data_IF_292155896929
#
_entry.id   IF_292155896929
#
_cell.length_a   1.000
_cell.length_b   1.000
_cell.length_c   1.000
_cell.angle_alpha   90.00
_cell.angle_beta   90.00
_cell.angle_gamma   90.00
#
_symmetry.space_group_name_H-M   'P 1'
#
loop_
_entity.id
_entity.type
_entity.pdbx_description
1 polymer ?
#
# COMPACT_ATOMS: atom_id res chain seq x y z
N UNK A 1 -19.00 1.92 -36.52
CA UNK A 1 -19.23 0.96 -35.56
C UNK A 1 -19.38 1.35 -34.19
N UNK A 2 -20.76 1.49 -33.77
CA UNK A 2 -21.00 2.20 -32.91
C UNK A 2 -21.90 0.71 -31.81
N UNK A 3 -21.84 0.59 -30.72
CA UNK A 3 -22.88 -0.63 -30.13
C UNK A 3 -22.71 0.27 -28.49
N UNK A 4 -23.54 0.66 -28.71
CA UNK A 4 -24.49 1.14 -27.34
C UNK A 4 -24.63 0.29 -26.56
N UNK A 5 -25.38 -0.79 -25.84
CA UNK A 5 -26.02 -1.60 -24.85
C UNK A 5 -26.44 -1.05 -23.89
N UNK A 6 -27.82 -0.27 -24.32
CA UNK A 6 -28.96 0.41 -23.12
C UNK A 6 -29.65 -0.44 -22.32
N UNK A 7 -29.23 -1.02 -20.98
CA UNK A 7 -30.49 -2.25 -20.38
C UNK A 7 -31.22 -1.47 -19.67
N UNK A 8 -32.74 -2.22 -20.40
CA UNK A 8 -33.64 -1.85 -19.96
C UNK A 8 -34.62 -2.15 -18.56
N UNK A 9 -34.62 -0.96 -17.75
CA UNK A 9 -35.74 -1.29 -16.47
C UNK A 9 -36.78 -1.43 -16.26
N UNK A 10 -37.37 -2.23 -16.51
CA UNK A 10 -39.01 -3.15 -16.64
C UNK A 10 -39.73 -2.55 -15.04
N UNK A 11 -40.87 -1.89 -15.32
CA UNK A 11 -42.07 -1.19 -14.81
C UNK A 11 -43.29 -1.53 -15.05
N UNK A 12 -43.71 -3.00 -14.48
CA UNK A 12 -44.91 -3.46 -14.64
C UNK A 12 -45.83 -1.95 -13.76
N UNK A 13 -46.67 -1.83 -14.11
CA UNK A 13 -47.90 -1.18 -13.35
C UNK A 13 -48.78 -2.40 -13.74
N UNK A 14 -50.12 -2.91 -12.97
CA UNK A 14 -50.95 -3.79 -13.25
C UNK A 14 -52.35 -3.03 -12.46
N UNK A 15 -52.88 -2.40 -13.34
CA UNK A 15 -54.26 -2.11 -12.97
C UNK A 15 -55.02 -3.65 -13.27
N UNK A 16 -56.02 -2.99 -12.26
CA UNK A 16 -57.80 -3.92 -12.55
C UNK A 16 -58.36 -3.08 -12.47
N UNK A 17 -59.67 -2.43 -13.77
CA UNK A 17 -60.49 -2.24 -13.76
C UNK A 17 -61.30 -3.05 -13.25
N UNK A 18 -62.39 -2.25 -12.22
CA UNK A 18 -63.37 -2.86 -11.69
C UNK A 18 -64.69 -3.34 -12.57
N UNK A 19 -65.19 -4.35 -12.26
CA UNK A 19 -66.78 -4.78 -13.30
C UNK A 19 -67.55 -4.98 -12.35
N UNK A 20 -68.39 -4.49 -12.09
CA UNK A 20 -69.50 -4.98 -10.91
C UNK A 20 -70.51 -6.02 -12.14
N UNK A 21 -71.23 -6.93 -10.97
CA UNK A 21 -72.16 -7.95 -11.27
C UNK A 21 -72.59 -8.78 -10.55
N UNK A 22 -73.25 -8.51 -9.57
CA UNK A 22 -74.84 -9.09 -9.35
C UNK A 22 -74.40 -10.48 -8.86
N UNK A 23 -74.84 -10.46 -7.16
CA UNK A 23 -75.69 -10.85 -6.15
C UNK A 23 -76.01 -12.59 -6.14
N UNK A 24 -75.66 -13.24 -5.15
CA UNK A 24 -76.91 -13.89 -4.40
C UNK A 24 -75.99 -14.21 -3.23
N UNK A 25 -76.67 -13.58 -1.65
CA UNK A 25 -76.84 -13.95 -0.51
C UNK A 25 -76.11 -15.78 0.27
N UNK A 26 -75.39 -15.17 1.02
CA UNK A 26 -75.90 -15.52 2.26
C UNK A 26 -75.14 -14.85 4.04
N UNK A 27 -75.51 -14.74 5.05
CA UNK A 27 -75.70 -14.48 5.93
C UNK A 27 -74.51 -14.13 6.93
N UNK A 28 -73.74 -13.21 7.28
CA UNK A 28 -73.67 -12.87 8.71
C UNK A 28 -72.87 -11.49 8.63
N UNK A 29 -73.77 -11.17 9.89
CA UNK A 29 -73.22 -9.82 10.72
C UNK A 29 -72.35 -9.74 11.27
N UNK A 30 -72.04 -8.34 11.25
CA UNK A 30 -70.57 -7.52 12.04
C UNK A 30 -70.57 -6.23 11.85
N UNK A 31 -71.04 -5.32 12.30
CA UNK A 31 -70.49 -4.28 12.28
C UNK A 31 -69.04 -3.38 11.93
N UNK A 32 -69.20 -2.67 10.82
CA UNK A 32 -68.62 -1.37 10.36
C UNK A 32 -68.08 -0.93 11.03
N UNK A 33 -66.47 -0.95 11.42
CA UNK A 33 -65.49 -0.40 12.11
C UNK A 33 -64.42 0.21 11.67
N UNK A 34 -64.47 1.29 10.81
CA UNK A 34 -62.90 1.24 9.90
C UNK A 34 -61.47 1.57 11.09
N UNK A 35 -60.72 0.64 10.98
CA UNK A 35 -59.96 0.48 11.93
C UNK A 35 -58.39 1.83 10.75
N UNK A 36 -58.62 3.42 11.41
CA UNK A 36 -57.63 3.82 11.53
C UNK A 36 -56.36 3.34 11.38
N UNK A 37 -55.70 3.28 10.13
CA UNK A 37 -54.34 3.22 10.55
C UNK A 37 -53.17 4.28 11.48
N UNK A 38 -53.56 3.54 13.05
CA UNK A 38 -52.78 4.03 13.98
C UNK A 38 -51.82 2.48 14.48
N UNK A 39 -50.17 3.08 14.15
CA UNK A 39 -49.51 2.45 13.96
C UNK A 39 -49.23 0.93 14.59
N UNK A 40 -49.17 0.01 13.80
CA UNK A 40 -48.83 -1.33 14.07
C UNK A 40 -46.98 -1.33 13.91
N UNK A 41 -46.14 -0.81 14.94
CA UNK A 41 -45.28 -1.41 14.82
C UNK A 41 -44.72 -2.36 15.69
N UNK A 42 -45.58 -3.42 14.91
CA UNK A 42 -45.16 -4.89 14.82
C UNK A 42 -43.95 -4.69 14.21
N UNK A 43 -42.45 -4.42 14.59
CA UNK A 43 -41.75 -5.22 14.00
C UNK A 43 -41.45 -6.01 14.91
N UNK A 44 -41.65 -7.27 14.55
CA UNK A 44 -41.50 -8.74 15.28
C UNK A 44 -40.03 -8.80 15.11
N UNK A 45 -39.06 -7.80 15.66
CA UNK A 45 -38.15 -8.28 16.25
C UNK A 45 -38.06 -9.59 16.71
N UNK A 46 -37.34 -10.52 15.47
CA UNK A 46 -37.20 -12.35 16.67
C UNK A 46 -36.51 -12.22 17.12
N UNK A 47 -35.98 -12.26 18.39
CA UNK A 47 -35.16 -12.17 19.35
C UNK A 47 -34.17 -13.05 19.29
N UNK A 48 -33.98 -13.06 18.27
CA UNK A 48 -32.66 -14.40 17.73
C UNK A 48 -31.71 -13.08 18.39
N UNK A 49 -30.33 -13.46 18.85
CA UNK A 49 -29.01 -13.23 18.58
C UNK A 49 -28.39 -13.45 17.42
N UNK A 50 -28.53 -12.64 16.61
CA UNK A 50 -27.65 -13.36 15.27
C UNK A 50 -26.14 -12.63 16.14
N UNK A 51 -25.32 -13.72 15.29
CA UNK A 51 -24.23 -13.66 15.16
C UNK A 51 -23.42 -12.71 14.59
N UNK A 52 -22.16 -11.71 15.19
CA UNK A 52 -21.79 -10.81 14.87
C UNK A 52 -21.25 -11.29 13.17
N UNK A 53 -21.38 -10.30 12.33
CA UNK A 53 -20.81 -10.96 10.97
C UNK A 53 -19.51 -9.95 10.64
N UNK A 54 -18.64 -10.89 10.09
CA UNK A 54 -16.77 -10.60 9.96
C UNK A 54 -16.56 -10.40 8.26
N UNK A 55 -15.61 -9.58 8.18
CA UNK A 55 -15.00 -9.46 7.13
C UNK A 55 -13.38 -9.10 7.12
N UNK A 56 -12.58 -9.97 6.61
CA UNK A 56 -10.95 -9.64 6.73
C UNK A 56 -10.43 -9.74 5.42
N UNK A 57 -9.45 -8.80 5.10
CA UNK A 57 -8.72 -9.25 4.39
C UNK A 57 -7.16 -8.69 4.24
N UNK A 58 -6.00 -9.17 3.60
CA UNK A 58 -5.08 -8.27 3.15
C UNK A 58 -5.67 -7.12 2.53
N UNK A 59 -4.26 -6.28 2.90
CA UNK A 59 -4.18 -5.11 1.64
C UNK A 59 -2.51 -4.48 1.99
N UNK A 60 -2.18 -3.91 0.67
CA UNK A 60 -1.37 -4.01 0.34
C UNK A 60 -0.79 -4.99 -0.48
N UNK A 61 0.73 -4.55 -0.22
CA UNK A 61 1.51 -5.55 -1.14
C UNK A 61 2.06 -6.50 0.00
N UNK A 62 2.30 -7.71 -0.23
CA UNK A 62 3.19 -8.82 0.24
C UNK A 62 4.68 -8.80 0.57
N UNK A 63 5.04 -7.49 0.53
CA UNK A 63 6.45 -7.09 0.05
C UNK A 63 6.86 -6.14 1.25
N UNK A 64 5.96 -5.50 2.02
CA UNK A 64 6.04 -4.33 2.54
C UNK A 64 5.38 -4.09 3.78
N UNK A 65 6.87 -3.82 4.55
CA UNK A 65 6.91 -4.01 6.33
C UNK A 65 7.68 -4.55 6.96
N UNK A 66 8.46 -4.01 7.51
CA UNK A 66 9.91 -5.34 8.27
C UNK A 66 10.07 -4.74 9.50
N UNK A 67 10.16 -6.20 10.41
CA UNK A 67 10.80 -5.09 11.79
C UNK A 67 12.29 -6.27 11.87
N UNK A 68 13.32 -5.17 11.99
CA UNK A 68 14.61 -6.28 12.21
C UNK A 68 14.71 -5.98 13.78
N UNK A 69 15.34 -6.47 14.38
CA UNK A 69 16.02 -6.47 15.83
C UNK A 69 17.64 -6.30 15.59
N UNK A 70 17.98 -5.21 16.10
CA UNK A 70 19.48 -4.96 16.22
C UNK A 70 20.36 -5.82 17.58
N UNK A 71 21.03 -6.83 17.04
CA UNK A 71 22.12 -7.18 18.73
C UNK A 71 23.68 -6.07 18.28
N UNK A 72 23.77 -5.75 19.59
CA UNK A 72 24.85 -4.95 19.85
C UNK A 72 26.04 -6.34 20.01
N UNK A 73 26.88 -6.05 18.98
CA UNK A 73 28.06 -7.09 19.01
C UNK A 73 29.21 -6.05 20.18
N UNK A 74 29.49 -6.68 21.27
CA UNK A 74 30.46 -6.31 22.61
C UNK A 74 31.67 -6.84 22.39
N UNK A 75 32.61 -6.30 21.54
CA UNK A 75 34.20 -6.95 21.40
C UNK A 75 35.12 -6.46 22.63
N UNK A 76 35.57 -7.33 23.74
CA UNK A 76 36.64 -7.16 24.37
C UNK A 76 38.23 -7.29 23.79
N UNK A 77 38.60 -5.97 23.93
CA UNK A 77 40.48 -6.36 23.58
C UNK A 77 41.03 -6.16 25.04
N UNK A 78 42.01 -7.26 25.16
CA UNK A 78 42.88 -7.60 26.00
C UNK A 78 44.45 -6.81 25.60
N UNK A 79 44.83 -5.67 26.19
CA UNK A 79 46.14 -5.49 25.40
C UNK A 79 46.98 -5.44 26.82
N UNK A 80 47.90 -5.92 26.88
CA UNK A 80 49.36 -6.46 27.37
C UNK A 80 50.41 -5.74 26.84
N UNK A 81 50.86 -4.87 27.62
CA UNK A 81 51.75 -3.69 27.09
C UNK A 81 53.04 -4.18 27.69
N UNK A 82 54.03 -4.48 26.81
CA UNK A 82 55.59 -4.44 27.46
C UNK A 82 56.13 -4.66 28.83
N UNK A 83 55.72 -3.63 29.48
CA UNK A 83 55.77 -3.78 30.66
C UNK A 83 54.75 -3.94 32.04
N UNK A 84 54.15 -4.90 31.34
CA UNK A 84 53.04 -5.80 32.05
C UNK A 84 51.80 -5.20 32.65
N UNK A 85 51.56 -3.71 32.07
CA UNK A 85 50.25 -2.88 32.25
C UNK A 85 49.22 -3.53 31.54
N UNK A 86 47.80 -4.31 32.01
CA UNK A 86 47.02 -4.48 31.45
C UNK A 86 45.83 -3.80 31.16
N UNK A 87 45.19 -3.92 29.49
CA UNK A 87 44.40 -2.77 29.57
C UNK A 87 42.94 -3.46 29.38
N UNK A 88 41.79 -3.33 29.53
CA UNK A 88 40.88 -3.71 28.93
C UNK A 88 40.08 -2.97 28.27
N UNK A 89 39.85 -3.20 27.15
CA UNK A 89 38.88 -1.85 26.29
C UNK A 89 38.28 -2.69 26.14
N UNK A 90 36.84 -2.60 26.31
CA UNK A 90 35.65 -2.71 25.86
C UNK A 90 34.86 -1.79 24.77
N UNK A 91 35.24 -2.21 23.54
CA UNK A 91 34.20 -1.32 22.23
C UNK A 91 32.70 -1.86 22.12
N UNK A 92 31.96 -1.06 22.38
CA UNK A 92 30.42 -1.79 22.06
C UNK A 92 30.29 -1.02 20.45
N UNK A 93 30.52 -1.85 19.85
CA UNK A 93 30.16 -1.59 18.47
C UNK A 93 28.68 -2.13 18.24
N UNK A 94 27.66 -1.15 17.91
CA UNK A 94 26.36 -1.41 17.65
C UNK A 94 26.91 -1.77 16.04
N UNK A 95 26.83 -3.34 15.72
CA UNK A 95 27.00 -3.54 14.59
C UNK A 95 25.99 -3.45 13.24
N UNK A 96 26.12 -2.18 13.19
CA UNK A 96 25.19 -1.66 12.07
C UNK A 96 24.47 -2.54 11.30
N UNK A 97 25.19 -3.76 10.85
CA UNK A 97 25.53 -4.73 10.11
C UNK A 97 24.67 -5.94 9.74
N UNK A 98 24.37 -5.93 10.88
CA UNK A 98 23.87 -7.42 11.21
C UNK A 98 22.14 -7.49 11.44
N UNK A 99 21.60 -7.00 11.36
CA UNK A 99 19.97 -7.15 11.46
C UNK A 99 19.35 -8.96 11.30
N UNK A 100 19.19 -9.10 12.29
CA UNK A 100 18.25 -10.01 12.47
C UNK A 100 16.87 -9.73 11.77
N UNK A 101 15.92 -10.64 10.88
CA UNK A 101 14.66 -10.41 10.80
C UNK A 101 13.73 -11.43 11.90
N UNK A 102 13.08 -10.36 12.52
CA UNK A 102 12.11 -10.90 14.11
C UNK A 102 10.69 -11.05 13.47
N UNK A 103 10.14 -10.58 12.43
CA UNK A 103 9.06 -10.08 11.96
C UNK A 103 8.53 -9.62 10.72
N UNK A 104 7.46 -9.54 10.43
CA UNK A 104 6.94 -8.86 9.17
C UNK A 104 5.34 -7.77 9.89
N UNK A 105 5.50 -6.79 8.98
CA UNK A 105 4.03 -5.90 9.00
C UNK A 105 3.80 -6.16 8.14
N UNK A 106 1.78 -6.49 8.54
CA UNK A 106 1.22 -6.40 6.79
C UNK A 106 -0.35 -5.80 7.58
N UNK A 107 -0.26 -4.88 6.56
CA UNK A 107 -2.17 -4.36 6.35
C UNK A 107 -3.05 -5.40 6.26
N UNK A 108 -4.04 -5.06 7.23
CA UNK A 108 -5.30 -6.04 7.46
C UNK A 108 -6.28 -5.44 7.12
N UNK A 109 -7.11 -4.67 6.26
CA UNK A 109 -8.63 -4.48 6.59
C UNK A 109 -9.76 -5.27 7.31
N UNK A 110 -10.36 -4.73 8.26
CA UNK A 110 -11.29 -5.52 8.93
C UNK A 110 -12.66 -4.47 8.77
N UNK A 111 -13.74 -5.49 8.63
CA UNK A 111 -15.09 -4.97 8.73
C UNK A 111 -16.00 -6.04 9.68
N UNK A 112 -17.20 -5.74 10.45
CA UNK A 112 -17.36 -5.83 11.58
C UNK A 112 -19.06 -5.38 11.64
N UNK A 113 -19.87 -6.50 11.44
CA UNK A 113 -21.28 -5.54 11.78
C UNK A 113 -22.01 -6.62 12.90
N UNK A 114 -22.66 -6.19 13.73
CA UNK A 114 -23.29 -6.70 14.49
C UNK A 114 -25.31 -6.41 13.98
N UNK A 115 -25.69 -7.25 13.55
CA UNK A 115 -27.41 -6.95 12.81
C UNK A 115 -28.36 -6.22 13.66
N UNK A 116 -28.16 -6.31 15.27
CA UNK A 116 -28.93 -5.72 15.77
C UNK A 116 -28.43 -4.29 16.65
N UNK A 117 -26.83 -4.24 16.37
CA UNK A 117 -26.35 -2.81 16.52
C UNK A 117 -26.33 -2.53 17.84
N UNK A 118 -25.68 -3.60 19.16
CA UNK A 118 -25.12 -3.46 20.25
C UNK A 118 -23.92 -3.58 20.04
N UNK A 119 -23.41 -3.11 20.95
CA UNK A 119 -21.86 -3.08 21.08
C UNK A 119 -21.23 -3.92 21.00
N UNK A 120 -19.73 -4.08 20.25
CA UNK A 120 -18.84 -5.55 20.01
C UNK A 120 -17.71 -5.02 20.75
N UNK A 121 -17.11 -5.87 20.44
CA UNK A 121 -15.43 -6.33 20.95
C UNK A 121 -14.73 -6.75 19.75
N UNK A 122 -14.06 -6.17 19.20
CA UNK A 122 -13.45 -7.17 18.68
C UNK A 122 -11.77 -6.89 17.77
N UNK A 123 -11.38 -7.43 17.25
CA UNK A 123 -9.85 -7.18 16.95
C UNK A 123 -9.07 -8.84 16.51
N UNK A 124 -7.91 -8.86 16.15
CA UNK A 124 -7.44 -9.75 15.18
C UNK A 124 -6.50 -10.87 16.08
N UNK A 125 -6.23 -12.36 16.61
CA UNK A 125 -6.26 -12.83 16.87
C UNK A 125 -4.71 -13.84 16.29
N UNK A 126 -3.74 -13.31 16.16
CA UNK A 126 -2.77 -13.72 15.48
C UNK A 126 -2.03 -15.07 15.80
N UNK A 127 -2.52 -15.84 16.63
CA UNK A 127 -1.95 -17.38 17.53
C UNK A 127 -2.96 -17.81 17.50
N UNK A 128 -4.04 -17.52 16.91
CA UNK A 128 -5.13 -18.18 16.82
C UNK A 128 -5.56 -19.47 18.25
N UNK A 129 -5.48 -18.91 19.58
CA UNK A 129 -5.94 -19.01 20.49
C UNK A 129 -7.31 -18.94 21.09
N UNK A 130 -7.67 -17.64 20.34
CA UNK A 130 -9.34 -17.83 20.63
C UNK A 130 -9.47 -16.28 21.15
N UNK A 131 -8.22 -15.76 21.90
CA UNK A 131 -8.40 -14.44 22.35
C UNK A 131 -7.90 -13.27 21.61
N UNK A 132 -8.13 -11.90 21.85
CA UNK A 132 -7.90 -11.06 20.96
C UNK A 132 -6.69 -10.56 21.15
N UNK A 133 -5.61 -10.44 20.40
CA UNK A 133 -4.52 -9.62 20.54
C UNK A 133 -4.00 -8.28 20.20
N UNK A 134 -4.78 -8.39 19.31
CA UNK A 134 -4.77 -6.79 18.23
C UNK A 134 -6.13 -6.54 18.57
N UNK A 135 -6.44 -5.48 19.75
CA UNK A 135 -8.07 -4.66 19.85
C UNK A 135 -7.96 -3.98 18.29
N UNK A 136 -9.72 -3.92 17.93
CA UNK A 136 -10.01 -2.62 17.12
C UNK A 136 -11.24 -1.64 17.56
N UNK A 137 -11.25 -1.11 17.54
CA UNK A 137 -12.10 0.01 18.16
C UNK A 137 -13.51 0.52 16.90
N UNK A 138 -12.61 0.34 15.51
CA UNK A 138 -13.91 0.87 14.49
C UNK A 138 -14.55 -0.62 14.11
N UNK A 139 -16.21 -0.10 13.47
CA UNK A 139 -16.41 -1.27 12.55
C UNK A 139 -15.78 -1.58 11.62
N UNK A 140 -15.16 -0.57 10.60
CA UNK A 140 -14.44 -0.70 9.67
C UNK A 140 -13.33 -0.27 9.57
N UNK A 141 -11.96 -0.86 9.02
CA UNK A 141 -10.61 0.36 9.27
C UNK A 141 -9.34 -0.78 8.51
N UNK A 142 -8.72 0.03 8.76
CA UNK A 142 -7.23 -0.94 8.64
C UNK A 142 -6.14 -0.95 10.13
N UNK A 143 -5.58 -2.00 10.07
CA UNK A 143 -4.76 -2.35 11.33
C UNK A 143 -3.23 -2.76 10.88
N UNK A 144 -2.20 -2.20 10.87
CA UNK A 144 -0.97 -2.75 10.92
C UNK A 144 -0.32 -3.85 11.45
N UNK A 145 -0.67 -4.71 11.63
CA UNK A 145 0.05 -6.20 12.60
C UNK A 145 1.60 -6.24 12.29
N UNK A 146 1.95 -6.16 13.36
CA UNK A 146 3.67 -7.13 13.43
C UNK A 146 3.33 -8.61 13.77
N UNK A 147 3.60 -9.12 12.84
CA UNK A 147 3.74 -10.73 12.58
C UNK A 147 5.21 -11.40 12.93
N UNK A 148 5.29 -12.12 14.24
CA UNK A 148 6.64 -12.67 14.22
C UNK A 148 6.78 -13.69 13.45
N UNK A 149 8.33 -13.86 13.04
CA UNK A 149 8.89 -14.73 11.87
C UNK A 149 8.48 -16.32 12.47
N UNK A 150 8.35 -16.75 13.44
CA UNK A 150 8.45 -17.81 14.13
C UNK A 150 6.84 -18.63 13.29
N UNK A 151 6.05 -17.34 12.99
CA UNK A 151 4.54 -17.94 12.76
C UNK A 151 4.12 -18.20 11.88
N UNK A 152 4.98 -17.80 10.63
CA UNK A 152 5.03 -18.21 8.95
C UNK A 152 5.69 -19.26 8.72
N UNK A 153 4.85 -19.80 7.22
CA UNK A 153 4.76 -20.83 6.98
C UNK A 153 5.90 -20.45 5.48
N UNK A 154 6.92 -21.52 5.02
CA UNK A 154 7.22 -21.21 3.96
C UNK A 154 6.19 -22.10 2.54
N UNK A 155 6.31 -21.07 1.78
CA UNK A 155 5.43 -22.05 0.23
C UNK A 155 6.31 -22.73 -0.19
N UNK A 156 5.94 -24.36 -0.42
CA UNK A 156 7.55 -24.62 -1.00
C UNK A 156 7.57 -24.44 -2.51
N UNK A 157 8.74 -24.33 -2.90
CA UNK A 157 8.96 -23.85 -4.66
C UNK A 157 8.90 -22.51 -4.90
N UNK A 158 8.32 -21.23 -3.98
CA UNK A 158 8.35 -20.26 -3.93
C UNK A 158 9.13 -19.34 -2.91
N UNK A 159 9.06 -17.93 -3.46
CA UNK A 159 10.13 -17.05 -2.53
C UNK A 159 8.98 -16.54 -1.08
N UNK A 160 7.45 -17.30 -1.28
CA UNK A 160 6.40 -16.53 -0.46
C UNK A 160 6.30 -17.06 1.02
N UNK A 161 6.16 -17.10 1.74
CA UNK A 161 5.44 -16.89 3.07
C UNK A 161 3.79 -17.04 3.19
N UNK A 162 3.13 -18.07 4.36
CA UNK A 162 1.85 -17.91 4.65
C UNK A 162 1.59 -17.70 6.06
N UNK A 163 0.80 -17.41 6.58
CA UNK A 163 0.20 -17.50 8.29
C UNK A 163 -1.13 -17.08 8.06
N UNK A 164 -1.64 -17.80 9.09
CA UNK A 164 -3.47 -17.77 9.51
C UNK A 164 -3.67 -16.75 10.47
N UNK A 165 -4.29 -15.51 10.48
CA UNK A 165 -5.02 -14.99 11.45
C UNK A 165 -6.12 -14.75 11.44
N UNK A 166 -6.75 -14.22 12.12
CA UNK A 166 -8.18 -14.65 12.75
C UNK A 166 -8.71 -13.21 12.87
N UNK A 167 -9.76 -12.57 12.71
CA UNK A 167 -10.47 -11.48 12.77
C UNK A 167 -12.13 -12.03 13.77
N UNK A 168 -11.97 -11.47 15.01
CA UNK A 168 -12.91 -11.94 15.54
C UNK A 168 -14.20 -10.95 16.08
N UNK A 169 -15.09 -10.65 16.09
CA UNK A 169 -16.13 -9.66 17.04
C UNK A 169 -16.95 -10.81 17.87
N UNK A 170 -17.19 -10.11 19.11
CA UNK A 170 -17.78 -10.81 20.07
C UNK A 170 -19.03 -9.42 20.58
N UNK A 171 -20.35 -10.12 20.62
CA UNK A 171 -21.48 -9.09 20.91
C UNK A 171 -21.41 -9.12 22.55
N UNK A 172 -22.98 -8.32 23.12
CA UNK A 172 -22.91 -8.51 24.57
C UNK A 172 -23.23 -9.11 25.01
N UNK A 173 -24.17 -10.76 24.16
CA UNK A 173 -24.58 -11.79 24.73
C UNK A 173 -23.34 -12.89 24.76
N UNK A 174 -22.34 -12.55 23.82
CA UNK A 174 -21.04 -13.78 24.44
C UNK A 174 -21.27 -14.54 22.81
N UNK A 175 -21.87 -14.18 21.76
CA UNK A 175 -21.69 -14.77 20.89
C UNK A 175 -20.76 -14.32 19.70
N UNK A 176 -19.78 -15.17 18.53
CA UNK A 176 -18.78 -14.91 18.31
C UNK A 176 -18.84 -14.54 17.08
N UNK A 177 -18.45 -13.75 16.37
CA UNK A 177 -18.10 -14.08 14.72
C UNK A 177 -16.84 -14.23 14.44
N UNK A 178 -16.41 -15.15 13.71
CA UNK A 178 -15.01 -15.22 13.29
C UNK A 178 -14.72 -15.65 11.52
N UNK A 179 -13.89 -14.81 11.20
CA UNK A 179 -12.96 -15.08 9.77
C UNK A 179 -11.88 -15.45 9.97
N UNK A 180 -11.44 -16.41 9.28
CA UNK A 180 -9.92 -16.86 9.04
C UNK A 180 -9.22 -15.94 7.60
N UNK A 181 -8.09 -15.48 7.92
CA UNK A 181 -7.53 -14.59 6.92
C UNK A 181 -6.17 -15.25 6.66
N UNK A 182 -6.28 -15.77 5.34
CA UNK A 182 -4.44 -16.37 5.29
C UNK A 182 -3.76 -14.87 4.51
N UNK A 183 -2.63 -14.91 5.53
CA UNK A 183 -1.85 -13.76 5.27
C UNK A 183 -0.37 -14.51 4.37
N UNK A 184 -0.52 -13.56 2.87
CA UNK A 184 1.02 -13.89 2.42
C UNK A 184 2.18 -12.83 2.60
N UNK A 185 3.35 -13.23 2.43
CA UNK A 185 4.65 -12.11 2.42
C UNK A 185 5.63 -12.84 1.84
N UNK A 186 6.68 -12.11 1.05
CA UNK A 186 7.82 -12.93 0.90
C UNK A 186 8.59 -12.40 2.07
N UNK A 187 9.92 -13.15 2.23
CA UNK A 187 10.87 -12.66 3.13
C UNK A 187 11.42 -11.37 2.29
N UNK A 188 11.62 -9.90 2.83
CA UNK A 188 12.34 -8.85 2.49
C UNK A 188 13.46 -9.17 2.14
N UNK A 189 14.44 -8.65 1.17
CA UNK A 189 15.40 -8.68 1.05
C UNK A 189 16.42 -8.27 2.25
N UNK A 190 17.34 -8.22 2.86
CA UNK A 190 18.01 -8.32 4.22
C UNK A 190 18.60 -6.82 4.13
N UNK A 191 18.83 -6.13 5.23
CA UNK A 191 19.09 -4.88 4.72
C UNK A 191 20.31 -4.64 3.69
N UNK A 192 20.62 -5.29 3.31
CA UNK A 192 22.01 -5.58 1.99
C UNK A 192 21.90 -6.29 0.91
N UNK A 193 20.49 -6.75 0.63
CA UNK A 193 19.85 -7.22 -1.00
C UNK A 193 20.11 -5.51 -1.37
N UNK A 194 20.64 -5.41 -2.58
CA UNK A 194 20.85 -4.49 -3.31
C UNK A 194 19.45 -4.72 -4.46
N UNK A 195 18.43 -5.54 -4.22
CA UNK A 195 17.29 -6.12 -5.01
C UNK A 195 16.64 -4.94 -4.79
N UNK A 196 16.10 -4.56 -5.00
CA UNK A 196 14.75 -3.72 -5.80
C UNK A 196 13.94 -5.03 -6.14
N UNK A 197 12.36 -4.86 -4.86
CA UNK A 197 11.25 -4.17 -5.27
C UNK A 197 10.04 -3.38 -4.55
N UNK A 198 9.59 -2.44 -5.28
CA UNK A 198 9.26 -1.52 -4.28
C UNK A 198 8.01 -1.75 -3.69
N UNK A 199 7.59 -0.99 -2.64
CA UNK A 199 6.21 -1.06 -2.14
C UNK A 199 5.51 -0.21 -3.34
N UNK A 200 4.20 -0.76 -3.89
CA UNK A 200 3.25 0.04 -4.71
C UNK A 200 3.68 1.65 -4.59
N UNK A 201 4.71 2.08 -5.93
CA UNK A 201 4.90 2.63 -4.92
C UNK A 201 3.58 4.31 -5.31
N UNK A 202 3.26 5.26 -4.45
CA UNK A 202 2.28 6.13 -4.80
C UNK A 202 2.24 6.73 -6.22
N UNK A 203 3.14 6.49 -6.41
CA UNK A 203 4.42 7.45 -7.72
C UNK A 203 4.61 6.20 -8.72
N UNK A 204 4.40 6.01 -10.11
CA UNK A 204 5.40 5.43 -10.73
C UNK A 204 5.82 6.12 -12.17
N UNK A 205 7.07 5.44 -12.30
CA UNK A 205 7.71 6.47 -13.67
C UNK A 205 7.93 5.68 -14.46
N UNK A 206 8.19 5.57 -15.82
CA UNK A 206 8.77 5.26 -16.81
C UNK A 206 10.11 5.55 -17.51
N UNK A 207 10.82 5.19 -17.87
CA UNK A 207 12.38 5.39 -18.30
C UNK A 207 12.36 4.75 -19.80
N UNK A 208 12.70 5.67 -20.74
CA UNK A 208 13.21 5.13 -22.28
C UNK A 208 14.30 6.51 -22.61
N UNK A 209 14.51 6.09 -23.83
CA UNK A 209 15.61 6.72 -24.41
C UNK A 209 15.20 8.36 -24.86
N UNK A 210 16.33 9.07 -24.94
CA UNK A 210 15.77 10.36 -25.68
C UNK A 210 15.48 10.58 -26.49
N UNK A 211 15.86 9.63 -27.64
CA UNK A 211 16.57 9.80 -29.05
C UNK A 211 17.53 10.84 -29.53
N UNK A 212 18.36 9.79 -29.88
CA UNK A 212 20.04 9.94 -30.42
C UNK A 212 21.12 9.62 -29.67
N UNK A 213 22.13 9.44 -30.12
CA UNK A 213 23.20 8.87 -28.98
C UNK A 213 24.14 9.63 -28.46
N UNK A 214 24.37 9.84 -27.05
CA UNK A 214 25.30 10.74 -26.62
C UNK A 214 26.35 10.80 -27.04
N UNK A 215 26.84 11.59 -27.37
CA UNK A 215 28.08 12.09 -27.74
C UNK A 215 29.56 12.22 -26.60
N UNK A 216 30.27 12.88 -27.60
CA UNK A 216 31.41 13.93 -26.57
C UNK A 216 31.24 14.86 -26.21
N UNK A 217 30.18 15.17 -26.14
CA UNK A 217 29.05 16.65 -25.81
C UNK A 217 29.51 17.02 -24.19
N UNK A 218 28.14 18.18 -23.93
CA UNK A 218 28.24 18.13 -22.70
C UNK A 218 26.40 18.85 -22.46
N UNK A 219 25.44 18.18 -23.40
CA UNK A 219 24.40 19.04 -24.03
C UNK A 219 23.67 18.03 -24.45
N UNK A 220 23.84 16.70 -24.18
CA UNK A 220 23.54 15.62 -24.94
C UNK A 220 22.00 15.05 -23.94
N UNK A 221 21.26 14.71 -24.53
CA UNK A 221 19.71 14.22 -24.48
C UNK A 221 20.62 12.86 -23.99
N UNK A 222 19.75 12.55 -22.77
CA UNK A 222 19.90 11.14 -22.08
C UNK A 222 18.91 10.14 -22.26
N UNK A 223 17.92 10.55 -21.47
CA UNK A 223 17.02 9.83 -21.03
C UNK A 223 15.56 10.49 -20.99
N UNK A 224 14.61 9.81 -21.17
CA UNK A 224 13.54 10.83 -20.88
C UNK A 224 12.36 9.77 -19.91
N UNK A 225 12.00 10.11 -18.74
CA UNK A 225 11.45 10.25 -17.58
C UNK A 225 9.86 10.92 -17.69
N UNK A 226 9.10 9.35 -17.74
CA UNK A 226 7.53 9.71 -17.69
C UNK A 226 7.09 9.48 -16.39
N UNK A 227 5.92 10.07 -15.52
CA UNK A 227 5.08 9.92 -14.45
C UNK A 227 3.88 9.17 -15.17
N UNK A 228 3.58 8.00 -14.89
CA UNK A 228 2.64 6.50 -15.44
C UNK A 228 1.58 6.56 -14.60
N UNK A 229 1.58 6.98 -13.28
CA UNK A 229 0.78 7.00 -11.70
C UNK A 229 1.28 7.72 -10.73
N UNK A 230 0.36 8.26 -10.07
CA UNK A 230 0.55 9.30 -8.55
C UNK A 230 -0.50 10.77 -9.03
N UNK A 231 -0.72 11.64 -7.76
CA UNK A 231 -1.19 12.74 -8.01
C UNK A 231 -0.29 13.81 -8.44
N UNK A 232 -0.72 14.77 -8.54
CA UNK A 232 0.19 16.00 -9.24
C UNK A 232 1.90 16.56 -8.04
N UNK A 233 2.72 16.39 -8.53
CA UNK A 233 3.56 16.71 -7.66
C UNK A 233 4.43 18.05 -7.83
N UNK A 234 4.63 18.96 -7.04
CA UNK A 234 5.12 20.42 -7.36
C UNK A 234 6.77 19.82 -7.35
N UNK A 235 7.47 20.40 -8.69
CA UNK A 235 8.65 20.47 -8.87
C UNK A 235 9.72 20.69 -7.19
N UNK A 236 9.24 22.10 -6.88
CA UNK A 236 10.03 22.38 -5.75
C UNK A 236 10.02 21.47 -4.43
N UNK A 237 9.25 20.10 -4.85
CA UNK A 237 9.23 19.03 -3.73
C UNK A 237 9.82 17.75 -4.01
N UNK A 238 10.62 17.45 -5.18
CA UNK A 238 11.61 16.63 -5.61
C UNK A 238 13.03 17.15 -5.83
N UNK A 239 13.49 15.93 -5.55
CA UNK A 239 15.01 15.55 -5.81
C UNK A 239 15.01 14.58 -7.34
N UNK A 240 15.52 14.70 -7.88
CA UNK A 240 16.11 13.33 -9.10
C UNK A 240 17.59 13.14 -8.98
N UNK A 241 17.97 11.81 -8.95
CA UNK A 241 18.99 12.03 -9.25
C UNK A 241 19.33 10.85 -10.19
N UNK A 242 20.75 10.47 -11.02
CA UNK A 242 21.46 9.52 -11.56
C UNK A 242 22.56 9.23 -11.20
N UNK A 243 22.40 7.90 -11.29
CA UNK A 243 23.63 6.93 -11.49
C UNK A 243 23.70 6.33 -12.40
N UNK A 244 24.77 7.13 -13.31
CA UNK A 244 25.70 6.45 -14.76
C UNK A 244 26.49 5.45 -14.69
N UNK A 245 26.28 4.24 -14.87
CA UNK A 245 26.96 2.90 -14.89
C UNK A 245 27.40 2.39 -13.82
N UNK A 246 26.25 2.71 -12.88
CA UNK A 246 26.53 2.24 -11.46
C UNK A 246 27.94 3.23 -10.58
N UNK A 247 27.82 4.40 -11.18
CA UNK A 247 29.24 5.72 -10.18
C UNK A 247 27.86 6.08 -9.55
N UNK A 248 28.52 7.23 -8.89
CA UNK A 248 27.93 7.65 -7.14
C UNK A 248 26.94 8.60 -8.05
N UNK A 249 25.47 8.38 -7.54
CA UNK A 249 24.87 9.57 -7.67
C UNK A 249 24.85 10.53 -7.60
N UNK A 250 24.69 11.54 -9.43
CA UNK A 250 24.35 13.34 -9.60
C UNK A 250 23.05 13.77 -8.89
N UNK A 251 23.31 14.98 -8.73
CA UNK A 251 21.69 15.79 -8.96
C UNK A 251 21.02 15.81 -9.73
N UNK A 252 20.05 16.04 -10.18
CA UNK A 252 19.89 17.09 -11.86
C UNK A 252 19.11 18.27 -11.21
N UNK A 253 19.01 19.55 -11.99
CA UNK A 253 18.43 20.66 -12.16
C UNK A 253 16.94 20.10 -12.48
N UNK A 254 15.87 21.14 -11.21
CA UNK A 254 14.78 20.83 -11.59
C UNK A 254 13.88 21.72 -12.56
N UNK A 255 12.75 21.37 -13.70
CA UNK A 255 12.60 22.27 -14.91
C UNK A 255 12.01 24.04 -14.10
N UNK A 256 12.89 24.80 -15.21
CA UNK A 256 12.45 26.55 -14.76
C UNK A 256 13.75 26.83 -13.84
N UNK A 257 15.09 25.84 -13.34
CA UNK A 257 15.56 26.04 -12.61
C UNK A 257 17.42 26.47 -13.58
N UNK A 258 17.55 27.53 -13.32
CA UNK A 258 19.16 27.28 -14.01
C UNK A 258 20.56 27.66 -12.75
N UNK A 259 20.86 26.38 -12.65
CA UNK A 259 21.25 25.78 -11.35
C UNK A 259 22.83 25.40 -11.99
N UNK A 260 23.86 25.30 -11.63
CA UNK A 260 25.36 24.63 -11.81
C UNK A 260 25.25 22.80 -11.59
N UNK A 261 24.12 22.39 -11.51
CA UNK A 261 24.22 20.72 -11.89
C UNK A 261 24.74 20.26 -12.93
N UNK A 262 25.11 19.09 -12.66
CA UNK A 262 25.61 18.38 -14.05
C UNK A 262 24.57 18.11 -14.97
N UNK A 263 23.27 18.06 -14.67
CA UNK A 263 22.52 17.80 -15.73
C UNK A 263 21.29 18.45 -15.14
N UNK A 264 20.49 18.96 -16.47
CA UNK A 264 19.09 19.75 -15.98
C UNK A 264 17.84 18.76 -16.91
N UNK A 265 16.98 18.95 -15.84
CA UNK A 265 15.55 18.29 -16.49
C UNK A 265 14.82 19.27 -17.34
N UNK A 266 14.31 19.02 -18.44
CA UNK A 266 13.67 19.92 -19.37
C UNK A 266 12.54 19.30 -19.83
N UNK A 267 11.13 19.54 -18.91
CA UNK A 267 9.82 19.42 -19.31
C UNK A 267 9.10 19.54 -20.14
N UNK A 268 8.25 18.06 -20.14
CA UNK A 268 7.09 17.86 -21.71
C UNK A 268 5.79 17.50 -20.70
N UNK A 269 5.11 17.88 -21.99
CA UNK A 269 3.51 17.33 -21.18
C UNK A 269 3.09 18.76 -21.20
N UNK A 270 2.21 18.85 -20.24
CA UNK A 270 1.78 20.06 -19.28
C UNK A 270 3.00 20.68 -19.13
N UNK A 271 2.95 21.73 -19.23
CA UNK A 271 4.22 22.39 -19.20
C UNK A 271 3.91 24.16 -18.43
N UNK A 272 2.92 24.48 -18.43
CA UNK A 272 1.97 25.63 -18.15
C UNK A 272 2.03 25.52 -16.55
N UNK A 273 2.12 24.75 -16.03
CA UNK A 273 2.20 24.22 -14.33
C UNK A 273 3.23 23.95 -14.06
N UNK A 274 3.07 24.25 -12.58
CA UNK A 274 4.46 24.17 -12.05
C UNK A 274 4.70 23.02 -11.35
N UNK A 275 4.17 21.57 -11.57
CA UNK A 275 3.68 20.00 -11.05
C UNK A 275 4.28 19.04 -12.13
N UNK A 276 4.85 17.70 -11.66
CA UNK A 276 4.70 16.69 -12.32
C UNK A 276 3.38 15.86 -12.06
N UNK A 277 2.60 15.74 -13.48
CA UNK A 277 1.34 15.53 -13.67
C UNK A 277 1.63 13.83 -14.27
N UNK A 278 0.66 13.08 -13.73
CA UNK A 278 0.35 11.82 -14.90
C UNK A 278 0.43 11.70 -16.31
N UNK A 279 1.39 11.71 -16.43
CA UNK A 279 1.48 11.08 -18.44
C UNK A 279 2.65 12.52 -18.69
N UNK A 280 2.87 13.82 -18.28
CA UNK A 280 3.90 14.50 -18.03
C UNK A 280 5.67 14.16 -17.61
N UNK A 281 6.55 14.40 -18.39
CA UNK A 281 7.50 14.10 -17.90
C UNK A 281 8.87 14.93 -18.28
N UNK A 282 9.96 14.16 -17.90
CA UNK A 282 11.11 15.29 -18.22
C UNK A 282 12.38 14.39 -19.28
N UNK A 283 12.74 15.31 -19.98
CA UNK A 283 14.04 15.35 -20.78
C UNK A 283 14.93 15.14 -19.88
N UNK A 284 16.13 14.47 -19.51
CA UNK A 284 17.45 14.89 -18.91
C UNK A 284 18.51 15.13 -19.55
N UNK A 285 18.86 16.39 -19.76
CA UNK A 285 20.29 16.98 -20.20
C UNK A 285 21.35 16.91 -19.57
N UNK A 286 22.20 16.43 -20.49
CA UNK A 286 23.88 17.13 -19.69
C UNK A 286 23.53 18.80 -19.59
N UNK A 287 24.46 19.23 -18.72
CA UNK A 287 24.58 20.62 -17.89
C UNK A 287 25.95 21.19 -17.94
N UNK A 288 26.86 21.04 -18.88
CA UNK A 288 28.11 21.60 -19.17
C UNK A 288 29.20 20.79 -18.28
N UNK A 289 28.83 19.29 -18.12
CA UNK A 289 30.07 18.15 -18.21
C UNK A 289 28.87 16.75 -19.02
N UNK A 290 30.30 16.23 -19.71
CA UNK A 290 29.95 15.35 -20.36
C UNK A 290 29.61 14.02 -18.94
N UNK A 291 28.35 13.30 -19.07
CA UNK A 291 27.63 12.46 -18.58
C UNK A 291 28.35 10.56 -19.18
N UNK A 292 27.37 10.69 -20.41
CA UNK A 292 27.61 10.01 -21.59
C UNK A 292 28.02 9.91 -22.88
N UNK A 293 29.51 9.33 -22.70
CA UNK A 293 30.84 9.43 -24.09
C UNK A 293 29.90 8.47 -25.21
N UNK A 294 28.88 7.85 -25.05
CA UNK A 294 28.20 6.64 -26.03
C UNK A 294 26.67 6.46 -25.18
N UNK A 295 26.61 5.29 -25.96
CA UNK A 295 25.41 4.23 -25.01
C UNK A 295 26.09 4.22 -23.46
N UNK A 296 24.81 4.79 -22.28
CA UNK A 296 25.16 4.13 -21.06
C UNK A 296 24.31 3.71 -20.85
N UNK A 297 24.49 3.46 -19.42
CA UNK A 297 22.94 2.78 -18.26
C UNK A 297 22.91 3.65 -17.55
N UNK A 298 21.76 4.36 -17.35
CA UNK A 298 20.91 5.36 -16.14
C UNK A 298 20.10 5.03 -15.20
N UNK A 299 20.79 4.89 -13.76
CA UNK A 299 19.77 4.58 -13.00
C UNK A 299 18.90 5.71 -12.11
N UNK A 300 17.44 5.73 -12.35
CA UNK A 300 17.06 7.27 -11.93
C UNK A 300 16.50 6.82 -10.14
N UNK A 301 16.67 7.73 -9.42
CA UNK A 301 15.87 8.06 -7.95
C UNK A 301 15.15 9.05 -8.13
N UNK A 302 13.73 9.06 -7.53
CA UNK A 302 13.28 10.57 -7.79
C UNK A 302 12.63 10.13 -5.88
N UNK A 303 12.68 11.47 -5.12
CA UNK A 303 12.88 11.77 -3.67
C UNK A 303 12.14 13.04 -3.39
N UNK A 304 10.92 12.93 -2.53
CA UNK A 304 10.12 14.09 -2.00
C UNK A 304 11.31 14.29 -1.04
N UNK A 305 11.35 15.79 -1.15
CA UNK A 305 12.80 16.34 -0.52
C UNK A 305 11.70 16.60 0.99
N UNK A 306 10.85 17.14 1.19
CA UNK A 306 9.99 17.42 2.29
C UNK A 306 9.54 15.98 3.42
N UNK A 307 9.76 14.96 2.99
CA UNK A 307 9.29 13.50 3.80
C UNK A 307 11.04 12.96 3.73
N UNK A 308 11.72 13.42 3.17
CA UNK A 308 13.53 12.89 2.55
C UNK A 308 12.83 11.09 2.04
N UNK A 309 11.92 10.63 1.22
CA UNK A 309 11.46 9.63 1.20
C UNK A 309 11.68 9.23 -0.43
N UNK A 310 12.22 8.20 -0.98
CA UNK A 310 12.16 7.62 -2.25
C UNK A 310 11.10 7.41 -2.61
N UNK A 311 10.37 8.19 -3.75
CA UNK A 311 9.32 8.33 -4.15
C UNK A 311 9.06 7.11 -5.47
N UNK A 312 10.43 6.82 -6.09
CA UNK A 312 10.34 5.75 -7.49
C UNK A 312 12.03 5.59 -7.61
N UNK A 313 12.56 4.68 -7.59
CA UNK A 313 13.89 4.17 -8.32
C UNK A 313 13.39 3.46 -10.16
N UNK A 314 13.56 4.02 -11.03
CA UNK A 314 13.55 3.35 -12.35
C UNK A 314 15.11 3.06 -13.00
N UNK A 315 15.26 2.51 -13.45
CA UNK A 315 16.74 1.59 -13.27
C UNK A 315 17.23 1.10 -15.12
N UNK A 316 18.12 1.15 -15.14
CA UNK A 316 18.87 0.23 -16.70
C UNK A 316 18.19 1.03 -16.93
N UNK A 317 17.35 2.17 -17.76
CA UNK A 317 17.33 3.11 -18.48
C UNK A 317 18.52 3.51 -19.75
N UNK A 318 18.81 3.00 -20.92
CA UNK A 318 19.76 3.05 -21.71
C UNK A 318 19.53 4.53 -22.27
N UNK A 319 20.64 4.79 -22.59
CA UNK A 319 20.43 6.38 -23.54
C UNK A 319 21.65 5.83 -24.62
N UNK A 320 21.18 5.75 -25.97
CA UNK A 320 21.86 5.30 -27.30
C UNK A 320 21.52 5.61 -28.42
#
# INVERSE_FOLDING_TARGET
>A
MMTAMLLTMMMMFSGCLGQNGEASDDNSEGGELIPTAQGSTTTTIVNGNYLPMVQATQMGDTEADISWAWENETTTTTTTSANGSTTNTTEITSSFYNGTLVGMNVTLYHAAIDPEGTVMVMGWDMNLDGTIDIPVSTNSGFTTANIPLNQWHDIPTTERKMTTVAFLASDVAGDRGVTLLDVYSTTPGGPWSEDRTPSIPLYAFSGKDAQGSPGTGTADNLIMLTMDQGSDINWAAISVKLSIDGAAPVTCDNPGVSGTAVCSLVEFGNTDDQVWSVGDGVTVVENGQELCSGSCSIDVTVTDTREGKTIDTTNGVVAE
#
